data_IF_960664517807
#
_entry.id   IF_960664517807
#
_cell.length_a   1.000
_cell.length_b   1.000
_cell.length_c   1.000
_cell.angle_alpha   90.00
_cell.angle_beta   90.00
_cell.angle_gamma   90.00
#
_symmetry.space_group_name_H-M   'P 1'
#
loop_
_entity.id
_entity.type
_entity.pdbx_description
1 polymer ?
#
# COMPACT_ATOMS: atom_id res chain seq x y z
N UNK A 1 29.19 -6.30 -39.39
CA UNK A 1 29.79 -6.42 -37.71
C UNK A 1 28.87 -5.96 -36.78
N UNK A 2 28.72 -7.33 -36.40
CA UNK A 2 27.61 -6.92 -34.83
C UNK A 2 28.37 -6.00 -33.48
N UNK A 3 27.57 -5.13 -33.52
CA UNK A 3 28.09 -4.35 -32.21
C UNK A 3 27.58 -4.60 -31.12
N UNK A 4 28.37 -5.32 -30.11
CA UNK A 4 28.31 -5.49 -28.96
C UNK A 4 27.60 -4.97 -28.07
N UNK A 5 26.31 -4.86 -27.97
CA UNK A 5 25.47 -4.31 -26.64
C UNK A 5 26.09 -4.35 -25.52
N UNK A 6 27.44 -4.12 -24.73
CA UNK A 6 27.79 -3.54 -23.58
C UNK A 6 26.54 -2.79 -23.08
N UNK A 7 25.46 -3.59 -22.53
CA UNK A 7 24.52 -2.99 -21.54
C UNK A 7 25.37 -1.72 -20.42
N UNK A 8 25.21 -0.72 -20.65
CA UNK A 8 25.98 0.32 -20.03
C UNK A 8 25.35 0.47 -18.36
N UNK A 9 26.22 0.48 -17.34
CA UNK A 9 25.65 0.75 -16.33
C UNK A 9 24.80 1.40 -15.86
N UNK A 10 24.12 1.35 -14.92
CA UNK A 10 22.91 2.13 -14.54
C UNK A 10 23.63 3.66 -14.35
N UNK A 11 24.45 3.54 -13.31
CA UNK A 11 25.56 4.62 -13.31
C UNK A 11 26.16 5.33 -14.23
N UNK A 12 26.95 4.74 -15.20
CA UNK A 12 27.04 5.76 -16.61
C UNK A 12 26.12 6.11 -17.18
N UNK A 13 24.48 5.82 -17.60
CA UNK A 13 23.52 6.33 -17.95
C UNK A 13 22.90 7.67 -16.65
N UNK A 14 23.14 7.72 -15.88
CA UNK A 14 22.53 8.38 -14.65
C UNK A 14 24.03 9.88 -15.19
N UNK A 15 24.89 9.09 -15.39
CA UNK A 15 26.42 10.29 -15.84
C UNK A 15 26.49 10.59 -16.92
N UNK A 16 26.03 10.60 -18.03
CA UNK A 16 25.53 11.08 -18.95
C UNK A 16 23.81 11.84 -19.27
N UNK A 17 23.08 11.37 -18.34
CA UNK A 17 22.00 12.08 -18.26
C UNK A 17 22.29 13.50 -17.18
N UNK A 18 23.06 13.38 -16.29
CA UNK A 18 23.48 14.76 -15.56
C UNK A 18 24.63 15.41 -17.01
N UNK A 19 24.98 15.14 -17.57
CA UNK A 19 26.27 15.90 -18.35
C UNK A 19 24.88 16.74 -19.69
N UNK A 20 23.99 15.44 -19.66
CA UNK A 20 22.76 16.05 -20.52
C UNK A 20 22.38 17.53 -19.74
N UNK A 21 21.68 17.76 -19.03
CA UNK A 21 21.35 18.05 -18.10
C UNK A 21 22.08 19.48 -17.83
N UNK A 22 23.11 19.42 -17.78
CA UNK A 22 24.29 20.32 -17.78
C UNK A 22 24.63 21.43 -19.25
N UNK A 23 24.72 20.87 -20.12
CA UNK A 23 24.90 20.95 -21.51
C UNK A 23 23.23 21.50 -22.15
N UNK A 24 22.23 21.22 -21.62
CA UNK A 24 21.10 21.70 -22.39
C UNK A 24 20.81 22.90 -20.91
N UNK A 25 21.40 23.17 -20.32
CA UNK A 25 21.26 24.23 -19.24
C UNK A 25 19.74 23.93 -18.26
N UNK A 26 19.87 22.73 -18.53
CA UNK A 26 18.48 22.18 -17.35
C UNK A 26 18.55 21.93 -16.57
N UNK A 27 17.91 22.01 -15.36
CA UNK A 27 17.73 21.66 -13.92
C UNK A 27 17.22 20.40 -13.43
N UNK A 28 17.40 19.96 -12.75
CA UNK A 28 16.81 18.57 -11.65
C UNK A 28 15.09 18.51 -11.83
N UNK A 29 14.42 17.91 -12.44
CA UNK A 29 13.27 17.97 -11.97
C UNK A 29 12.99 17.42 -10.23
N UNK A 30 11.94 18.45 -9.83
CA UNK A 30 11.51 18.72 -8.30
C UNK A 30 9.96 17.49 -8.87
N UNK A 31 9.53 17.31 -7.51
CA UNK A 31 8.07 16.90 -7.01
C UNK A 31 7.34 18.34 -6.52
N UNK A 32 6.17 17.77 -6.13
CA UNK A 32 5.64 19.07 -5.99
C UNK A 32 5.60 19.41 -4.16
N UNK A 33 6.54 18.57 -3.72
CA UNK A 33 7.08 18.83 -2.38
C UNK A 33 8.13 19.98 -2.56
N UNK A 34 9.14 19.71 -3.74
CA UNK A 34 10.32 20.81 -4.11
C UNK A 34 11.37 19.43 -3.72
N UNK A 35 11.23 18.11 -3.50
CA UNK A 35 12.44 17.55 -3.49
C UNK A 35 12.66 16.61 -4.81
N UNK A 36 13.69 16.69 -5.15
CA UNK A 36 14.10 15.99 -6.96
C UNK A 36 13.08 14.28 -6.90
N UNK A 37 12.47 14.62 -8.09
CA UNK A 37 11.42 13.57 -8.90
C UNK A 37 12.88 12.54 -9.50
N UNK A 38 12.88 11.16 -8.60
CA UNK A 38 13.66 10.41 -9.07
C UNK A 38 13.03 9.32 -9.89
N UNK A 39 11.79 9.32 -10.24
CA UNK A 39 10.61 8.79 -11.47
C UNK A 39 11.16 9.21 -12.51
N UNK A 40 10.93 10.78 -12.61
CA UNK A 40 11.21 11.37 -13.73
C UNK A 40 12.81 11.47 -14.76
N UNK A 41 13.88 11.31 -13.56
CA UNK A 41 15.31 11.05 -14.05
C UNK A 41 15.17 9.39 -14.13
N UNK A 42 14.62 8.58 -13.88
CA UNK A 42 14.93 7.36 -13.85
C UNK A 42 14.07 6.95 -15.38
N UNK A 43 12.91 7.65 -15.53
CA UNK A 43 12.35 7.53 -17.24
C UNK A 43 13.46 7.97 -18.15
N UNK A 44 14.18 9.26 -17.82
CA UNK A 44 15.31 10.36 -18.60
C UNK A 44 16.45 9.59 -18.98
N UNK A 45 17.08 8.49 -17.71
CA UNK A 45 17.86 8.16 -18.11
C UNK A 45 17.91 6.57 -18.46
N UNK A 46 17.04 6.47 -18.60
CA UNK A 46 16.28 4.65 -18.72
C UNK A 46 16.99 3.75 -17.31
N UNK A 47 16.77 4.34 -16.16
CA UNK A 47 17.15 3.64 -15.52
C UNK A 47 16.06 3.38 -14.81
N UNK A 48 16.15 2.45 -13.69
CA UNK A 48 14.85 1.68 -12.77
C UNK A 48 14.30 2.68 -11.51
N UNK A 49 13.43 3.07 -11.38
CA UNK A 49 13.09 4.21 -10.36
C UNK A 49 13.67 3.73 -8.79
N UNK A 50 13.54 2.30 -8.42
CA UNK A 50 13.93 1.34 -7.15
C UNK A 50 16.19 1.48 -7.73
N UNK A 51 16.90 1.78 -8.55
CA UNK A 51 17.91 1.59 -8.39
C UNK A 51 18.39 2.38 -7.17
N UNK A 52 18.25 4.18 -7.41
CA UNK A 52 18.61 5.22 -6.67
C UNK A 52 18.07 5.28 -5.31
N UNK A 53 17.16 4.13 -4.67
CA UNK A 53 17.04 4.10 -3.26
C UNK A 53 17.91 2.92 -2.80
N UNK A 54 18.32 1.77 -3.92
CA UNK A 54 19.20 0.31 -3.78
C UNK A 54 20.24 0.70 -4.04
N UNK A 55 20.64 1.89 -4.19
CA UNK A 55 22.05 1.99 -4.10
C UNK A 55 22.59 2.85 -3.93
N UNK A 56 21.68 4.07 -3.27
CA UNK A 56 22.15 5.20 -2.07
C UNK A 56 23.26 5.30 -1.55
N UNK A 57 23.10 4.38 -0.62
CA UNK A 57 24.30 4.12 -0.29
C UNK A 57 26.05 2.81 -0.97
N UNK A 58 25.55 2.45 -1.75
CA UNK A 58 26.83 1.50 -2.46
C UNK A 58 27.89 3.10 -2.90
N UNK A 59 29.12 2.79 -3.04
CA UNK A 59 30.37 3.78 -3.39
C UNK A 59 30.25 3.21 -4.95
N UNK A 60 30.34 4.49 -6.29
CA UNK A 60 30.64 4.43 -7.50
C UNK A 60 31.10 5.52 -7.84
N UNK A 61 31.89 6.37 -7.37
CA UNK A 61 32.73 6.77 -7.85
C UNK A 61 34.67 6.57 -7.39
N UNK A 62 35.79 6.33 -7.79
CA UNK A 62 36.76 6.20 -7.41
C UNK A 62 37.29 7.01 -6.19
N UNK A 63 36.65 8.13 -6.03
CA UNK A 63 36.85 9.26 -4.79
C UNK A 63 36.10 8.36 -3.58
N UNK A 64 35.28 7.14 -2.95
CA UNK A 64 35.23 6.88 -2.29
C UNK A 64 33.42 6.85 -1.84
N UNK A 65 32.74 7.87 -2.69
CA UNK A 65 31.59 8.87 -2.65
C UNK A 65 30.31 7.77 -3.10
N UNK A 66 29.47 7.56 -1.59
CA UNK A 66 28.16 6.86 -2.04
C UNK A 66 27.39 7.50 -3.01
N UNK A 67 26.21 6.80 -3.91
CA UNK A 67 25.56 7.77 -4.91
C UNK A 67 24.75 8.81 -4.22
N UNK A 68 24.26 8.75 -2.97
CA UNK A 68 23.17 9.76 -2.96
C UNK A 68 24.05 11.06 -2.70
N UNK A 69 25.70 11.34 -2.36
CA UNK A 69 26.54 12.17 -2.00
C UNK A 69 27.07 12.15 -3.76
N UNK A 70 26.94 11.88 -4.67
CA UNK A 70 27.08 12.22 -5.96
C UNK A 70 26.10 12.99 -6.36
N UNK A 71 24.80 12.51 -5.94
CA UNK A 71 23.38 13.32 -6.72
C UNK A 71 23.50 14.63 -6.02
N UNK A 72 23.86 14.60 -4.30
CA UNK A 72 23.72 15.64 -3.71
C UNK A 72 24.38 16.49 -4.57
N UNK A 73 25.98 16.38 -4.93
CA UNK A 73 26.78 17.30 -5.21
C UNK A 73 26.44 17.56 -6.74
N UNK A 74 25.32 17.19 -7.39
CA UNK A 74 25.38 17.12 -9.02
C UNK A 74 24.24 18.13 -8.91
N UNK A 75 23.08 17.97 -7.88
CA UNK A 75 21.91 19.02 -7.95
C UNK A 75 22.27 20.01 -7.56
N UNK A 76 23.64 20.40 -6.37
CA UNK A 76 24.14 21.22 -5.89
C UNK A 76 25.03 22.21 -7.33
N UNK A 77 25.69 21.45 -8.02
CA UNK A 77 26.34 22.06 -9.05
C UNK A 77 25.41 22.59 -10.27
N UNK A 78 24.01 21.82 -10.82
CA UNK A 78 23.27 22.43 -11.59
C UNK A 78 22.46 22.76 -10.95
N UNK A 79 21.70 22.63 -10.47
CA UNK A 79 20.59 23.17 -9.41
C UNK A 79 19.14 22.58 -9.96
N UNK A 80 18.16 22.69 -8.68
CA UNK A 80 16.65 21.84 -9.17
C UNK A 80 16.10 23.00 -9.58
N UNK A 81 14.90 22.23 -10.13
CA UNK A 81 13.95 23.45 -10.91
C UNK A 81 13.27 23.84 -9.90
N UNK A 82 12.68 25.03 -9.54
CA UNK A 82 11.89 25.48 -8.43
C UNK A 82 10.36 25.15 -8.65
N UNK A 83 9.49 25.17 -8.17
CA UNK A 83 7.90 24.54 -7.99
C UNK A 83 7.55 25.83 -7.66
N UNK A 84 6.83 26.57 -8.39
CA UNK A 84 6.15 27.93 -7.91
C UNK A 84 5.11 26.97 -6.78
N UNK A 85 5.17 27.62 -5.41
CA UNK A 85 4.21 27.44 -4.63
C UNK A 85 2.69 27.32 -5.09
N UNK A 86 2.18 26.44 -5.31
CA UNK A 86 0.64 26.08 -5.41
C UNK A 86 0.25 26.86 -4.36
N UNK A 87 -1.00 27.62 -5.14
CA UNK A 87 -1.85 28.62 -4.40
C UNK A 87 -2.42 27.95 -3.11
N UNK A 88 -2.37 28.58 -2.36
CA UNK A 88 -2.93 27.75 -1.11
C UNK A 88 -4.31 27.43 -0.82
N UNK A 89 -5.16 28.71 -1.65
CA UNK A 89 -6.91 28.03 -1.89
C UNK A 89 -6.87 26.74 -2.93
N UNK A 90 -6.41 26.70 -3.68
CA UNK A 90 -6.03 25.54 -4.61
C UNK A 90 -5.89 24.43 -3.83
N UNK A 91 -4.56 23.99 -3.19
CA UNK A 91 -4.28 23.19 -1.83
C UNK A 91 -5.14 23.21 -0.82
N UNK A 92 -6.06 23.88 -0.63
CA UNK A 92 -7.12 23.63 0.31
C UNK A 92 -8.74 22.80 -0.44
N UNK A 93 -8.45 23.30 -1.65
CA UNK A 93 -10.23 22.72 -2.04
C UNK A 93 -9.74 21.07 -2.54
N UNK A 94 -8.11 20.90 -2.94
CA UNK A 94 -7.89 19.63 -3.38
C UNK A 94 -7.57 18.54 -2.28
N UNK A 95 -7.20 19.07 -1.08
CA UNK A 95 -7.61 18.60 0.65
C UNK A 95 -8.72 18.43 0.72
N UNK A 96 -9.91 19.23 0.78
CA UNK A 96 -11.21 19.52 0.76
C UNK A 96 -11.81 17.89 -0.16
N UNK A 97 -11.24 17.91 -1.02
CA UNK A 97 -12.15 16.85 -2.07
C UNK A 97 -11.53 15.66 -1.91
N UNK A 98 -10.38 15.70 -1.39
CA UNK A 98 -9.38 14.52 -1.23
C UNK A 98 -10.30 13.58 0.22
N UNK A 99 -10.79 14.29 0.77
CA UNK A 99 -11.11 14.02 2.76
C UNK A 99 -12.52 14.13 2.29
N UNK A 100 -13.70 14.56 1.38
CA UNK A 100 -14.85 14.07 1.18
C UNK A 100 -15.00 12.88 0.44
N UNK A 101 -14.36 12.75 -0.76
CA UNK A 101 -14.39 11.36 -1.22
C UNK A 101 -13.76 10.14 0.36
N UNK A 102 -13.09 10.16 0.89
CA UNK A 102 -12.56 9.57 1.82
C UNK A 102 -13.70 9.38 2.66
N UNK A 103 -14.47 9.97 3.33
CA UNK A 103 -15.75 10.20 4.25
C UNK A 103 -16.56 9.85 3.60
N UNK A 104 -17.22 9.61 2.44
CA UNK A 104 -18.14 8.90 1.34
C UNK A 104 -17.90 7.46 1.62
N UNK A 105 -16.55 7.37 1.03
CA UNK A 105 -16.12 5.78 1.14
C UNK A 105 -16.68 4.88 2.26
N UNK A 106 -16.01 5.80 3.70
CA UNK A 106 -15.92 5.34 4.85
C UNK A 106 -17.13 5.08 5.34
N UNK A 107 -18.22 5.63 5.26
CA UNK A 107 -19.62 6.19 5.31
C UNK A 107 -20.08 5.03 4.97
N UNK A 108 -19.94 4.38 3.93
CA UNK A 108 -20.74 3.28 2.76
C UNK A 108 -19.98 2.25 3.10
N UNK A 109 -18.42 1.92 3.70
CA UNK A 109 -18.28 0.41 4.20
C UNK A 109 -18.83 0.25 5.44
N UNK A 110 -18.61 1.20 6.37
CA UNK A 110 -19.32 1.68 7.56
C UNK A 110 -20.75 0.92 7.82
N UNK A 111 -20.96 1.38 6.72
CA UNK A 111 -22.97 1.01 6.73
C UNK A 111 -23.06 -0.28 6.42
N UNK A 112 -22.14 -0.88 5.15
CA UNK A 112 -22.20 -2.53 4.90
C UNK A 112 -21.94 -3.08 5.89
N UNK A 113 -20.96 -3.09 6.60
CA UNK A 113 -20.21 -3.40 8.06
C UNK A 113 -21.27 -3.61 9.27
N UNK A 114 -21.85 -2.53 9.53
CA UNK A 114 -22.77 -2.53 10.43
C UNK A 114 -24.35 -4.07 9.55
N UNK A 115 -24.88 -3.77 8.69
CA UNK A 115 -25.85 -4.51 8.08
C UNK A 115 -25.29 -6.11 8.51
N UNK A 116 -23.89 -6.26 8.01
CA UNK A 116 -23.39 -7.59 8.45
C UNK A 116 -23.23 -8.32 9.64
N UNK A 117 -23.20 -7.43 10.40
CA UNK A 117 -22.52 -7.73 12.05
C UNK A 117 -24.27 -7.85 12.48
N UNK A 118 -25.15 -7.35 12.14
CA UNK A 118 -26.82 -7.28 12.35
C UNK A 118 -26.97 -8.79 12.06
N UNK A 119 -26.66 -9.26 10.94
CA UNK A 119 -27.08 -10.50 10.66
C UNK A 119 -26.52 -11.70 10.75
N UNK A 120 -25.20 -11.61 11.48
CA UNK A 120 -24.49 -12.11 12.17
C UNK A 120 -24.89 -12.42 13.57
N UNK A 121 -25.13 -11.49 14.14
CA UNK A 121 -26.10 -11.62 15.41
C UNK A 121 -27.37 -12.29 15.79
N UNK A 122 -28.13 -11.83 14.67
CA UNK A 122 -29.40 -12.68 14.07
C UNK A 122 -28.90 -13.80 14.13
N UNK A 123 -28.03 -14.47 13.05
CA UNK A 123 -28.15 -16.21 13.36
C UNK A 123 -27.53 -16.88 14.32
N UNK A 124 -26.21 -15.92 15.22
CA UNK A 124 -26.14 -16.14 16.40
C UNK A 124 -27.11 -16.49 17.50
N UNK A 125 -28.17 -16.09 17.61
CA UNK A 125 -29.32 -15.38 18.69
C UNK A 125 -29.91 -16.80 17.96
N UNK A 126 -30.29 -17.72 16.79
CA UNK A 126 -31.18 -18.25 16.21
C UNK A 126 -30.63 -19.59 16.35
N UNK A 127 -29.14 -19.96 15.92
CA UNK A 127 -28.35 -21.37 16.52
C UNK A 127 -28.34 -21.17 17.46
N UNK A 128 -28.28 -20.12 18.60
CA UNK A 128 -28.30 -20.51 19.79
C UNK A 128 -29.61 -20.79 20.66
N UNK A 129 -30.44 -20.21 20.29
CA UNK A 129 -32.02 -20.99 19.99
C UNK A 129 -32.28 -22.63 19.89
N UNK A 130 -31.66 -23.07 18.51
CA UNK A 130 -31.44 -24.23 18.26
C UNK A 130 -30.43 -25.71 18.89
N UNK A 131 -29.86 -24.72 19.31
CA UNK A 131 -28.31 -25.37 19.98
C UNK A 131 -29.12 -25.93 21.54
N UNK A 132 -30.15 -25.32 22.56
CA UNK A 132 -30.94 -24.91 23.58
C UNK A 132 -32.12 -26.00 23.52
N UNK A 133 -32.94 -25.59 22.47
CA UNK A 133 -34.18 -27.23 22.66
C UNK A 133 -33.26 -28.58 21.51
N UNK A 134 -32.30 -28.65 20.94
CA UNK A 134 -31.75 -29.69 20.85
C UNK A 134 -31.39 -30.56 22.07
N UNK A 135 -30.30 -29.66 22.85
CA UNK A 135 -30.08 -30.54 24.56
C UNK A 135 -30.68 -30.34 24.95
N UNK A 136 -31.79 -29.91 25.61
CA UNK A 136 -33.30 -29.97 25.74
C UNK A 136 -34.13 -31.56 25.21
N UNK A 137 -34.36 -31.95 24.50
CA UNK A 137 -34.33 -32.78 23.49
C UNK A 137 -33.51 -33.82 23.71
N UNK A 138 -32.62 -33.97 23.73
CA UNK A 138 -31.43 -34.88 23.95
C UNK A 138 -31.47 -35.54 25.80
N UNK A 139 -31.82 -34.50 26.08
CA UNK A 139 -31.54 -34.81 27.54
C UNK A 139 -32.79 -35.58 28.44
N UNK A 140 -34.46 -35.13 27.01
CA UNK A 140 -35.37 -35.44 27.46
C UNK A 140 -35.30 -37.39 27.25
N UNK A 141 -34.68 -37.40 25.75
CA UNK A 141 -34.64 -38.93 25.34
C UNK A 141 -33.42 -39.44 26.20
N UNK A 142 -32.37 -39.34 26.40
CA UNK A 142 -31.87 -39.84 28.09
C UNK A 142 -32.82 -40.29 29.20
N UNK A 143 -32.95 -39.42 29.70
CA UNK A 143 -34.47 -39.85 30.98
C UNK A 143 -34.93 -40.58 30.62
N UNK A 144 -35.46 -40.77 29.68
CA UNK A 144 -36.80 -41.70 29.12
C UNK A 144 -35.98 -42.80 28.96
N UNK A 145 -34.83 -43.21 28.24
CA UNK A 145 -33.75 -44.23 28.22
C UNK A 145 -33.60 -44.62 29.37
N UNK A 146 -33.34 -43.89 30.43
CA UNK A 146 -32.99 -44.49 32.05
C UNK A 146 -33.70 -45.11 32.84
N UNK A 147 -35.34 -44.37 32.25
CA UNK A 147 -36.44 -44.87 33.03
C UNK A 147 -36.74 -46.44 32.32
N UNK A 148 -36.83 -47.01 30.77
CA UNK A 148 -36.61 -47.86 30.84
C UNK A 148 -35.95 -49.05 30.75
N UNK A 149 -34.82 -48.19 30.92
CA UNK A 149 -33.79 -49.42 31.86
C UNK A 149 -34.29 -50.02 32.95
N UNK A 150 -34.73 -49.04 33.60
CA UNK A 150 -34.96 -49.16 34.93
C UNK A 150 -36.22 -49.94 35.54
N UNK A 151 -37.30 -50.03 34.76
CA UNK A 151 -38.61 -50.42 34.93
C UNK A 151 -38.95 -51.42 33.86
N UNK A 152 -38.10 -51.76 32.98
CA UNK A 152 -38.39 -52.41 31.85
C UNK A 152 -39.61 -52.02 31.08
N UNK A 153 -40.19 -50.69 31.36
CA UNK A 153 -41.35 -50.25 30.51
C UNK A 153 -40.98 -49.71 29.15
N UNK A 154 -41.53 -49.82 28.18
CA UNK A 154 -41.43 -49.26 27.12
C UNK A 154 -42.05 -48.59 26.57
N UNK A 155 -41.49 -46.93 26.55
CA UNK A 155 -42.51 -45.87 26.36
C UNK A 155 -42.08 -45.36 24.83
N UNK A 156 -43.32 -45.81 23.98
CA UNK A 156 -43.26 -45.36 22.56
C UNK A 156 -44.14 -43.96 22.72
N UNK A 157 -42.91 -43.15 21.88
CA UNK A 157 -44.04 -41.89 21.37
C UNK A 157 -45.14 -41.96 20.38
#
# INVERSE_FOLDING_TARGET
MATSDQKRSPYDRYRDYVLQLEQAGKKFPVNQFGAVNFSKIADECGNRRQWFSESAKKIFCSQGKTLEQVIAKDIRRIGSEFVAAKDPESLAIDMADSKSREANRLRVMLEQKSKENELLREQVEQLSAELRLLRTSAQEISSQQDLMIDSGRSFIL
#
